data_IF_676830540913
#
_entry.id   IF_676830540913
#
_cell.length_a   1.000
_cell.length_b   1.000
_cell.length_c   1.000
_cell.angle_alpha   90.00
_cell.angle_beta   90.00
_cell.angle_gamma   90.00
#
_symmetry.space_group_name_H-M   'P 1'
#
loop_
_entity.id
_entity.type
_entity.pdbx_description
1 polymer ?
#
# COMPACT_ATOMS: atom_id res chain seq x y z
N UNK A 1 -3.36 -1.32 17.17
CA UNK A 1 -3.01 -1.81 16.29
C UNK A 1 -3.34 -3.11 15.66
N UNK A 2 -3.56 -4.39 16.43
CA UNK A 2 -4.09 -5.13 16.14
C UNK A 2 -3.24 -6.48 15.48
N UNK A 3 -1.93 -5.60 15.70
CA UNK A 3 -0.71 -6.54 15.08
C UNK A 3 0.26 -7.43 15.69
N UNK A 4 0.72 -8.34 15.53
CA UNK A 4 1.66 -9.19 15.84
C UNK A 4 3.15 -8.13 16.20
N UNK A 5 3.86 -7.52 17.16
CA UNK A 5 5.24 -6.95 17.36
C UNK A 5 6.09 -7.57 17.39
N UNK A 6 5.97 -9.11 17.30
CA UNK A 6 7.38 -9.46 17.24
C UNK A 6 7.93 -9.91 15.82
N UNK A 7 6.82 -10.25 14.58
CA UNK A 7 6.84 -9.84 13.37
C UNK A 7 6.87 -8.57 13.01
N UNK A 8 6.68 -7.84 13.57
CA UNK A 8 6.73 -6.24 12.91
C UNK A 8 8.18 -5.23 12.93
N UNK A 9 8.82 -4.61 11.96
CA UNK A 9 9.73 -4.03 11.74
C UNK A 9 10.09 -2.65 12.80
N UNK A 10 10.97 -4.10 13.76
CA UNK A 10 10.98 -2.76 15.33
C UNK A 10 12.83 -1.81 14.84
N UNK A 11 12.74 -0.62 15.29
CA UNK A 11 13.94 0.01 15.38
C UNK A 11 14.92 -0.10 16.28
N UNK A 12 15.62 -0.35 16.16
CA UNK A 12 16.66 0.23 17.31
C UNK A 12 16.79 0.94 18.32
N UNK A 13 16.95 0.70 19.52
CA UNK A 13 17.01 2.00 20.15
C UNK A 13 18.52 2.82 20.56
N UNK A 14 19.17 1.79 20.12
CA UNK A 14 20.49 2.31 20.24
C UNK A 14 20.98 3.12 18.73
N UNK A 15 20.17 2.68 17.69
CA UNK A 15 20.35 4.04 16.17
C UNK A 15 19.39 4.75 16.08
N UNK A 16 18.23 4.32 16.99
CA UNK A 16 17.14 5.70 16.76
C UNK A 16 17.18 6.55 17.14
N UNK A 17 16.68 6.07 18.90
CA UNK A 17 16.77 6.99 20.04
C UNK A 17 15.17 6.82 20.57
N UNK A 18 14.35 6.21 19.66
CA UNK A 18 12.83 6.25 19.93
C UNK A 18 12.37 5.50 21.23
N UNK A 19 13.21 5.01 21.90
CA UNK A 19 12.91 3.61 23.27
C UNK A 19 12.87 2.14 22.47
N UNK A 20 12.87 1.46 23.39
CA UNK A 20 12.92 -0.13 23.04
C UNK A 20 11.89 -1.02 22.54
N UNK A 21 10.71 -0.01 22.02
CA UNK A 21 9.31 -0.35 21.79
C UNK A 21 8.98 0.45 20.48
N UNK A 22 9.75 0.58 19.52
CA UNK A 22 9.73 1.45 17.99
C UNK A 22 9.83 0.64 17.37
N UNK A 23 8.80 0.95 15.85
CA UNK A 23 8.52 0.06 15.15
C UNK A 23 8.21 1.13 13.70
N UNK A 24 8.65 0.41 12.75
CA UNK A 24 8.55 1.34 11.23
C UNK A 24 6.77 1.35 10.82
N UNK A 25 6.53 2.32 10.30
CA UNK A 25 5.15 2.33 9.92
C UNK A 25 4.99 3.47 8.89
N UNK A 26 3.86 3.16 8.32
CA UNK A 26 3.41 4.48 7.16
C UNK A 26 1.77 4.63 7.38
N UNK A 27 1.68 6.01 7.37
CA UNK A 27 0.00 6.20 7.47
C UNK A 27 -0.36 5.90 5.98
N UNK A 28 -1.37 4.62 6.18
CA UNK A 28 -2.38 4.36 4.89
C UNK A 28 -2.50 5.19 4.00
N UNK A 29 -3.14 6.49 4.04
CA UNK A 29 -3.43 7.37 2.72
C UNK A 29 -2.98 7.91 1.80
N UNK A 30 -1.13 7.70 2.50
CA UNK A 30 0.24 7.84 1.72
C UNK A 30 0.27 7.04 0.69
N UNK A 31 0.43 5.43 1.43
CA UNK A 31 -0.06 4.31 0.41
C UNK A 31 -1.09 3.97 -0.62
N UNK A 32 -2.06 4.53 -0.20
CA UNK A 32 -3.44 5.00 -1.20
C UNK A 32 -3.13 5.91 -2.29
N UNK A 33 -2.35 7.17 -2.08
CA UNK A 33 -2.17 8.02 -2.89
C UNK A 33 -0.71 7.49 -3.86
N UNK A 34 -0.01 6.95 -3.51
CA UNK A 34 1.22 5.74 -4.08
C UNK A 34 0.32 4.97 -5.26
N UNK A 35 -0.68 4.17 -4.61
CA UNK A 35 -1.43 2.99 -5.26
C UNK A 35 -2.12 4.03 -6.85
N UNK A 36 -2.84 5.42 -6.02
CA UNK A 36 -3.68 5.80 -6.88
C UNK A 36 -2.57 6.29 -8.33
N UNK A 37 -1.63 7.36 -8.03
CA UNK A 37 -0.67 7.85 -8.53
C UNK A 37 0.24 6.79 -9.73
N UNK A 38 0.79 5.79 -9.44
CA UNK A 38 1.25 4.56 -10.18
C UNK A 38 0.29 4.30 -10.80
N UNK A 39 -1.42 4.02 -10.80
CA UNK A 39 -2.77 3.58 -12.05
C UNK A 39 -2.53 5.14 -12.60
N UNK A 40 -2.37 6.17 -12.25
CA UNK A 40 -2.22 7.45 -13.00
C UNK A 40 -1.53 7.55 -14.07
N UNK A 41 0.07 6.97 -13.58
CA UNK A 41 1.13 6.83 -14.77
C UNK A 41 0.70 5.86 -15.33
N UNK A 42 0.61 4.46 -15.79
CA UNK A 42 0.07 3.64 -16.43
C UNK A 42 -0.89 4.06 -17.23
N UNK A 43 -1.71 4.70 -17.12
CA UNK A 43 -2.75 5.38 -18.19
C UNK A 43 -2.14 6.52 -18.82
N UNK A 44 -0.67 7.14 -18.79
CA UNK A 44 -0.11 7.82 -19.87
C UNK A 44 1.86 7.23 -19.85
N UNK A 45 1.51 5.92 -20.48
CA UNK A 45 2.85 5.58 -20.78
C UNK A 45 3.92 6.33 -21.90
N UNK A 46 3.54 6.98 -22.44
CA UNK A 46 4.34 7.91 -23.50
C UNK A 46 4.56 9.33 -22.23
N UNK A 47 4.21 9.28 -21.75
CA UNK A 47 4.49 10.68 -20.62
C UNK A 47 5.48 10.00 -19.51
N UNK A 48 4.84 8.94 -18.94
CA UNK A 48 5.71 8.45 -17.69
C UNK A 48 6.31 6.47 -18.10
N UNK A 49 7.58 6.98 -18.70
CA UNK A 49 8.06 5.43 -19.19
C UNK A 49 8.29 4.94 -18.10
N UNK A 50 8.14 3.70 -18.02
CA UNK A 50 7.60 2.49 -16.97
C UNK A 50 9.42 2.50 -16.72
N UNK A 51 9.77 2.78 -15.80
CA UNK A 51 11.63 2.37 -15.97
C UNK A 51 11.09 1.20 -14.30
N UNK A 52 9.85 1.65 -13.32
CA UNK A 52 10.43 1.14 -12.12
C UNK A 52 10.61 -0.03 -11.71
N UNK A 53 10.04 -1.16 -12.37
CA UNK A 53 10.74 -2.46 -12.59
C UNK A 53 11.97 -3.06 -13.39
N UNK A 54 12.75 -2.54 -13.99
CA UNK A 54 13.60 -3.00 -14.63
C UNK A 54 14.85 -3.65 -14.25
N UNK A 55 15.07 -3.83 -12.78
CA UNK A 55 15.72 -4.42 -12.35
C UNK A 55 15.37 -5.68 -11.42
N UNK A 56 13.80 -5.84 -11.98
CA UNK A 56 13.19 -7.40 -11.36
C UNK A 56 13.57 -8.56 -12.73
N UNK A 57 13.74 -9.57 -12.29
CA UNK A 57 13.99 -10.40 -12.78
C UNK A 57 13.12 -11.04 -13.87
N UNK A 58 11.31 -10.60 -13.43
CA UNK A 58 10.45 -10.45 -14.92
C UNK A 58 9.69 -9.02 -13.94
N UNK A 59 9.90 -8.26 -14.96
CA UNK A 59 9.50 -7.20 -15.20
C UNK A 59 7.42 -7.06 -14.91
N UNK A 60 6.66 -7.98 -16.11
CA UNK A 60 5.80 -7.69 -16.34
C UNK A 60 5.06 -8.60 -15.47
N UNK A 61 5.51 -9.82 -14.56
CA UNK A 61 5.39 -10.42 -12.93
C UNK A 61 5.27 -9.43 -11.93
N UNK A 62 6.00 -8.89 -11.65
CA UNK A 62 6.15 -8.06 -10.35
C UNK A 62 5.32 -6.37 -10.72
N UNK A 63 5.08 -6.02 -11.96
CA UNK A 63 3.97 -5.16 -12.52
C UNK A 63 2.53 -5.54 -11.95
N UNK A 64 2.04 -6.82 -12.41
CA UNK A 64 0.85 -7.17 -12.22
C UNK A 64 0.89 -7.68 -10.63
N UNK A 65 1.64 -8.30 -9.97
CA UNK A 65 1.72 -8.34 -8.58
C UNK A 65 1.31 -7.32 -7.73
N UNK A 66 2.24 -5.58 -8.41
CA UNK A 66 1.86 -5.09 -7.65
C UNK A 66 0.96 -3.76 -8.26
N UNK A 67 -0.14 -3.77 -9.07
CA UNK A 67 -1.05 -3.70 -9.67
C UNK A 67 -1.98 -4.59 -8.88
N UNK A 68 -2.01 -5.23 -8.71
CA UNK A 68 -3.20 -6.29 -7.81
C UNK A 68 -3.54 -5.27 -6.15
N UNK A 69 -1.55 -5.20 -5.86
CA UNK A 69 -1.79 -4.90 -4.46
C UNK A 69 -2.60 -3.59 -4.41
N UNK A 70 -2.36 -2.44 -5.83
CA UNK A 70 -2.49 -1.23 -5.33
C UNK A 70 -4.29 -1.06 -5.34
N UNK A 71 -4.50 -1.94 -6.12
CA UNK A 71 -6.21 -2.01 -6.79
C UNK A 71 -6.97 -2.77 -5.20
N UNK A 72 -6.38 -3.28 -4.64
CA UNK A 72 -6.85 -4.21 -3.46
C UNK A 72 -7.14 -3.74 -1.95
N UNK A 73 -5.61 -2.22 -1.89
CA UNK A 73 -5.14 -1.86 -0.82
C UNK A 73 -6.52 -0.30 -1.16
N UNK A 74 -6.71 0.02 -2.09
CA UNK A 74 -7.72 1.13 -2.78
C UNK A 74 -9.21 0.73 -2.66
N UNK A 75 -9.67 -0.50 -3.14
CA UNK A 75 -10.89 -1.05 -2.33
C UNK A 75 -11.22 -1.08 -1.05
N UNK A 76 -9.80 -1.52 -0.33
CA UNK A 76 -10.16 -1.56 1.50
C UNK A 76 -10.14 -0.32 1.87
N UNK A 77 -9.68 0.80 1.46
CA UNK A 77 -9.56 2.11 1.66
C UNK A 77 -10.75 2.48 1.15
N UNK A 78 -11.67 2.62 0.66
CA UNK A 78 -12.84 3.07 -0.16
C UNK A 78 -14.07 2.42 1.09
N UNK A 79 -13.82 0.65 1.09
CA UNK A 79 -15.18 0.19 2.19
C UNK A 79 -14.69 0.76 3.37
N UNK A 80 -13.79 0.73 3.99
CA UNK A 80 -13.18 1.14 5.31
C UNK A 80 -13.31 2.27 5.66
N UNK A 81 -13.44 3.21 4.72
CA UNK A 81 -13.69 5.02 5.07
C UNK A 81 -15.26 5.15 4.90
N UNK A 82 -15.54 4.36 4.04
CA UNK A 82 -17.23 4.04 3.60
C UNK A 82 -17.40 5.37 3.26
N UNK A 83 -17.39 6.49 1.98
CA UNK A 83 -18.18 7.73 2.08
C UNK A 83 -19.82 7.18 1.81
N UNK A 84 -20.11 7.72 2.54
CA UNK A 84 -21.84 7.72 2.77
C UNK A 84 -22.74 8.77 1.88
N UNK A 85 -22.10 10.06 1.81
CA UNK A 85 -22.06 10.69 0.82
C UNK A 85 -23.33 10.62 -0.58
N UNK A 86 -24.16 11.09 -0.44
CA UNK A 86 -25.66 11.32 -1.57
C UNK A 86 -24.94 11.76 -2.97
N UNK A 87 -24.83 10.93 -4.18
CA UNK A 87 -24.97 11.30 -5.23
C UNK A 87 -26.56 11.52 -5.97
N UNK A 88 -27.08 13.04 -5.84
CA UNK A 88 -27.63 13.05 -6.08
C UNK A 88 -28.01 13.61 -7.90
N UNK A 89 -29.25 13.11 -7.84
CA UNK A 89 -30.01 13.09 -9.62
C UNK A 89 -30.61 14.15 -10.41
N UNK A 90 -30.60 14.71 -11.02
CA UNK A 90 -31.07 15.78 -11.50
C UNK A 90 -31.86 16.12 -12.79
N UNK A 91 -32.85 16.71 -12.91
CA UNK A 91 -33.15 16.69 -14.58
C UNK A 91 -32.15 18.22 -15.09
N UNK A 92 -31.30 17.45 -16.26
CA UNK A 92 -30.61 18.47 -16.93
C UNK A 92 -31.39 18.58 -18.49
N UNK A 93 -31.05 19.90 -18.95
CA UNK A 93 -31.84 20.67 -20.18
C UNK A 93 -31.36 19.27 -21.45
N UNK A 94 -31.53 18.97 -22.34
CA UNK A 94 -31.87 18.23 -23.27
C UNK A 94 -31.35 16.77 -23.31
N UNK A 95 -31.38 16.76 -21.53
CA UNK A 95 -31.13 15.14 -21.39
C UNK A 95 -33.09 14.35 -20.85
N UNK A 96 -32.61 13.38 -21.65
CA UNK A 96 -34.10 12.43 -21.54
C UNK A 96 -33.96 11.75 -20.13
N UNK A 97 -33.25 11.51 -19.44
CA UNK A 97 -32.62 10.98 -18.33
C UNK A 97 -31.80 11.52 -16.97
N UNK A 98 -32.60 11.15 -16.12
CA UNK A 98 -31.85 12.36 -14.78
C UNK A 98 -29.99 11.89 -14.77
N UNK A 99 -29.38 13.16 -14.53
CA UNK A 99 -27.69 12.70 -14.65
C UNK A 99 -27.17 13.24 -12.99
N UNK A 100 -26.36 12.41 -13.03
CA UNK A 100 -25.73 12.50 -11.55
C UNK A 100 -25.01 13.80 -11.19
N UNK A 101 -25.16 14.44 -9.90
CA UNK A 101 -24.52 15.62 -9.48
C UNK A 101 -23.65 14.78 -8.92
N UNK A 102 -21.98 14.79 -9.28
CA UNK A 102 -21.08 14.73 -9.06
C UNK A 102 -20.04 15.55 -8.12
N UNK A 103 -20.78 16.41 -7.68
CA UNK A 103 -20.56 17.90 -6.99
C UNK A 103 -20.68 17.71 -5.77
N UNK A 104 -20.19 16.44 -4.97
CA UNK A 104 -20.75 15.82 -3.47
C UNK A 104 -20.00 17.28 -2.73
N UNK A 105 -20.39 17.11 -1.65
CA UNK A 105 -20.15 18.46 -0.39
C UNK A 105 -18.92 17.59 0.55
N UNK A 106 -18.00 16.98 0.29
CA UNK A 106 -16.92 16.55 0.97
C UNK A 106 -16.18 16.95 2.36
N UNK A 107 -16.72 16.50 3.46
CA UNK A 107 -15.86 16.75 4.75
C UNK A 107 -14.62 16.14 4.34
N UNK A 108 -13.45 16.78 4.41
CA UNK A 108 -12.31 16.25 4.26
C UNK A 108 -11.20 16.66 5.74
N UNK A 109 -10.55 15.47 6.18
CA UNK A 109 -9.35 15.93 7.44
C UNK A 109 -8.90 16.95 6.52
N UNK A 110 -7.72 18.06 7.31
CA UNK A 110 -7.37 18.77 7.16
C UNK A 110 -5.79 18.00 6.40
N UNK A 111 -5.50 18.07 5.28
CA UNK A 111 -5.15 17.15 4.66
C UNK A 111 -3.38 17.22 4.27
N UNK A 112 -3.24 18.83 4.03
CA UNK A 112 -2.20 19.71 4.02
C UNK A 112 -1.54 19.38 5.83
N UNK A 113 -1.99 20.36 6.60
CA UNK A 113 -1.64 20.16 8.24
C UNK A 113 -1.22 18.33 8.77
N UNK A 114 -2.03 17.28 8.14
CA UNK A 114 -1.49 15.79 8.12
C UNK A 114 0.29 15.75 7.43
N UNK A 115 -0.22 16.49 6.44
CA UNK A 115 1.03 16.34 5.41
C UNK A 115 2.58 16.80 6.15
N UNK A 116 2.28 18.34 6.33
CA UNK A 116 3.06 19.30 7.08
C UNK A 116 3.65 18.21 8.85
N UNK A 117 2.68 17.95 9.18
CA UNK A 117 3.28 17.17 10.39
C UNK A 117 4.00 15.49 10.00
N UNK A 118 3.35 14.91 9.33
CA UNK A 118 4.33 13.98 8.84
C UNK A 118 5.67 14.44 8.73
N UNK A 119 5.69 15.33 7.45
CA UNK A 119 6.86 15.77 7.13
C UNK A 119 7.98 16.21 8.25
N UNK A 120 7.48 16.93 9.46
CA UNK A 120 8.03 17.11 10.29
C UNK A 120 8.40 15.97 11.43
N UNK A 121 8.01 15.11 11.54
CA UNK A 121 8.21 13.88 12.39
C UNK A 121 8.06 12.81 11.94
N UNK A 122 8.63 12.27 10.61
CA UNK A 122 9.00 11.32 9.65
C UNK A 122 10.61 10.51 10.49
N UNK A 123 10.99 10.01 10.34
CA UNK A 123 12.19 9.17 10.85
C UNK A 123 12.98 9.77 9.15
N UNK A 124 13.96 10.18 9.56
CA UNK A 124 15.40 9.99 8.35
C UNK A 124 15.28 8.91 7.61
N UNK A 125 14.51 8.82 5.98
CA UNK A 125 14.37 8.28 5.11
C UNK A 125 16.09 7.33 4.83
N UNK A 126 16.87 7.95 4.51
CA UNK A 126 18.11 7.47 3.95
C UNK A 126 18.83 7.33 5.06
N UNK A 127 18.48 7.79 5.84
CA UNK A 127 18.99 6.72 7.59
C UNK A 127 18.27 5.26 7.69
N UNK A 128 17.16 5.26 7.47
CA UNK A 128 16.36 4.51 7.21
C UNK A 128 16.53 3.38 6.30
N UNK A 129 17.24 3.53 4.93
CA UNK A 129 17.48 3.15 3.84
C UNK A 129 18.87 2.52 4.16
N UNK A 130 19.78 3.30 4.77
CA UNK A 130 21.18 2.75 5.23
C UNK A 130 21.02 1.79 6.44
N UNK A 131 20.65 1.87 7.53
CA UNK A 131 20.41 1.22 8.79
C UNK A 131 19.52 -0.09 9.15
N UNK A 132 18.05 -0.20 7.78
CA UNK A 132 17.91 -1.34 8.28
C UNK A 132 17.71 -2.72 7.24
N UNK A 133 18.36 -3.27 8.27
CA UNK A 133 18.95 -4.97 8.03
C UNK A 133 18.02 -6.05 8.85
N UNK A 134 17.63 -6.71 8.45
CA UNK A 134 16.92 -7.84 8.88
C UNK A 134 17.63 -8.60 10.06
N UNK A 135 17.02 -8.28 10.56
CA UNK A 135 17.78 -9.30 12.31
C UNK A 135 17.76 -10.93 11.76
N UNK A 136 19.08 -11.26 12.43
CA UNK A 136 19.12 -12.43 12.68
C UNK A 136 18.16 -13.27 13.20
N UNK A 137 17.44 -14.52 12.83
CA UNK A 137 16.61 -15.05 13.69
C UNK A 137 14.98 -14.88 13.89
N UNK A 138 15.06 -13.08 13.33
CA UNK A 138 13.46 -12.21 13.62
C UNK A 138 12.44 -13.32 12.90
N UNK A 139 11.27 -13.19 13.78
CA UNK A 139 9.96 -13.90 13.41
C UNK A 139 9.49 -13.00 12.32
N UNK A 140 8.86 -13.93 11.55
CA UNK A 140 8.33 -13.37 10.28
C UNK A 140 6.88 -14.38 9.73
N UNK A 141 5.91 -12.62 9.13
CA UNK A 141 4.98 -13.76 8.44
C UNK A 141 5.52 -14.41 7.17
N UNK A 142 4.50 -15.03 6.72
CA UNK A 142 4.25 -16.29 5.43
C UNK A 142 4.28 -15.27 4.42
N UNK A 143 5.37 -15.40 3.31
CA UNK A 143 5.54 -14.68 2.13
C UNK A 143 3.93 -15.24 1.45
N UNK A 144 3.77 -14.40 0.44
CA UNK A 144 2.59 -14.74 -0.02
C UNK A 144 2.90 -15.47 -1.54
N UNK A 145 1.80 -16.07 -2.40
CA UNK A 145 2.49 -16.80 -3.48
C UNK A 145 3.22 -16.29 -4.47
N UNK A 146 2.19 -14.74 -5.00
CA UNK A 146 2.95 -14.23 -5.97
C UNK A 146 4.23 -13.33 -5.84
N UNK A 147 4.73 -13.24 -4.66
CA UNK A 147 5.55 -13.15 -4.12
C UNK A 147 6.57 -13.72 -3.84
N UNK A 148 6.54 -15.04 -3.44
CA UNK A 148 7.31 -16.09 -3.15
C UNK A 148 8.09 -17.03 -4.59
N UNK A 149 6.68 -16.65 -5.53
CA UNK A 149 6.87 -17.58 -6.55
C UNK A 149 7.86 -16.30 -7.43
N UNK A 150 8.13 -15.14 -7.50
CA UNK A 150 9.02 -14.23 -8.10
C UNK A 150 9.94 -14.11 -7.58
N UNK A 151 10.41 -13.98 -6.09
CA UNK A 151 11.41 -14.18 -5.55
C UNK A 151 12.17 -15.74 -5.59
N UNK A 152 11.37 -16.53 -6.14
CA UNK A 152 11.95 -18.17 -6.11
C UNK A 152 11.36 -19.15 -6.87
N UNK A 153 11.42 -18.97 -8.37
CA UNK A 153 11.10 -19.48 -9.74
C UNK A 153 11.23 -20.70 -9.36
N UNK A 154 9.89 -21.40 -9.92
CA UNK A 154 10.14 -23.03 -9.71
C UNK A 154 10.25 -23.75 -8.67
N UNK A 155 9.91 -23.03 -7.15
CA UNK A 155 9.78 -23.57 -5.70
C UNK A 155 8.95 -23.20 -5.69
N UNK A 156 7.46 -24.39 -5.04
CA UNK A 156 6.29 -24.12 -4.34
C UNK A 156 6.53 -23.63 -2.94
N UNK A 157 5.89 -22.47 -3.15
CA UNK A 157 5.33 -21.94 -1.37
C UNK A 157 5.03 -22.86 -0.81
N UNK A 158 5.67 -23.37 0.58
CA UNK A 158 5.65 -24.37 1.37
C UNK A 158 4.30 -23.51 2.46
N UNK A 159 4.24 -22.26 2.07
CA UNK A 159 3.02 -21.67 2.93
C UNK A 159 1.71 -22.22 2.50
N UNK A 160 1.61 -22.42 1.57
CA UNK A 160 0.06 -23.14 1.23
C UNK A 160 -0.21 -24.37 0.50
N UNK A 161 1.12 -25.34 1.05
CA UNK A 161 0.91 -26.88 0.37
C UNK A 161 -0.16 -28.20 1.50
N UNK A 162 -1.06 -28.07 0.41
CA UNK A 162 -1.92 -28.89 1.29
C UNK A 162 -3.00 -28.28 2.28
N UNK A 163 -3.38 -26.80 1.70
CA UNK A 163 -4.53 -25.71 2.96
C UNK A 163 -3.93 -25.48 4.14
N UNK A 164 -1.99 -25.24 4.29
CA UNK A 164 -1.97 -24.47 5.44
C UNK A 164 -2.03 -22.95 4.95
N UNK A 165 -2.56 -22.41 6.49
CA UNK A 165 -2.75 -20.76 6.12
C UNK A 165 -3.30 -20.03 5.59
N UNK A 166 -4.51 -20.65 5.20
CA UNK A 166 -5.76 -20.04 3.86
C UNK A 166 -5.84 -18.72 4.14
N UNK A 167 -5.87 -18.08 5.42
CA UNK A 167 -6.17 -16.97 5.94
C UNK A 167 -5.67 -15.97 6.07
N UNK A 168 -3.91 -16.48 6.31
CA UNK A 168 -2.08 -15.14 6.58
C UNK A 168 -1.88 -14.59 5.65
N UNK A 169 -2.03 -14.64 4.20
CA UNK A 169 -2.26 -14.05 2.59
C UNK A 169 -2.06 -12.85 3.43
N UNK A 170 -1.16 -12.15 3.70
CA UNK A 170 -0.99 -10.67 3.61
C UNK A 170 -0.84 -10.06 2.48
N UNK A 171 -2.62 -9.05 2.07
CA UNK A 171 -2.45 -8.35 0.84
C UNK A 171 -1.06 -7.77 0.35
N UNK A 172 -0.72 -8.63 -0.72
CA UNK A 172 0.45 -8.59 -1.92
C UNK A 172 -0.06 -8.72 -3.07
#
# INVERSE_FOLDING_TARGET
MGKDPTTAAKLSDEIWGLGNDSYASIFDVYRQLHCLNTLRKLIYPDYYPQHAWQHSADPQAMFEIHMNHCVDILMQAIQCNGNVNLITMHWVETEPFPFPDMSVNRKCVDFEGLTKWRLENTIDITKFNDTMDKPLGVKQLKSPDGFYTYFRPGKVNPNHVGGANPDEDFNL
#
